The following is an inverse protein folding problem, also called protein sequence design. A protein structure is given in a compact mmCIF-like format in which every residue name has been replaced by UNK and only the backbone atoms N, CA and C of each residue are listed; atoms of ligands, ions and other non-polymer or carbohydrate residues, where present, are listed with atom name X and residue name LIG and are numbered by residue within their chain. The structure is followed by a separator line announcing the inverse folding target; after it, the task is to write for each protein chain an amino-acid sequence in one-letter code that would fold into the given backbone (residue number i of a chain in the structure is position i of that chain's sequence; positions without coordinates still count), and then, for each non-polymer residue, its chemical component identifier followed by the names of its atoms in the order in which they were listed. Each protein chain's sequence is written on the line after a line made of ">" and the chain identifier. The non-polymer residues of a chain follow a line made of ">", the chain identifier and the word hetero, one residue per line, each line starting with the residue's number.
data_IF_744130713715
#
_entry.id   IF_744130713715
#
_cell.length_a   1.000
_cell.length_b   1.000
_cell.length_c   1.000
_cell.angle_alpha   90.00
_cell.angle_beta   90.00
_cell.angle_gamma   90.00
#
_symmetry.space_group_name_H-M   'P 1'
#
loop_
_entity.id
_entity.type
_entity.pdbx_description
1 polymer ?
#
# COMPACT_ATOMS: atom_id res chain seq x y z
N UNK A 1 2.57 17.28 12.18
CA UNK A 1 2.64 16.09 12.67
C UNK A 1 2.64 15.91 14.03
N UNK A 2 1.75 15.36 14.76
CA UNK A 2 1.84 15.00 16.32
C UNK A 2 3.30 13.95 16.43
N UNK A 3 3.77 13.38 17.75
CA UNK A 3 4.72 12.59 18.42
C UNK A 3 4.20 11.61 18.07
N UNK A 4 5.10 10.16 17.45
CA UNK A 4 4.47 9.17 17.24
C UNK A 4 3.38 8.53 16.35
N UNK A 5 3.09 10.03 15.37
CA UNK A 5 2.08 9.61 14.13
C UNK A 5 2.81 8.86 13.04
N UNK A 6 1.85 8.21 12.69
CA UNK A 6 2.07 7.56 11.18
C UNK A 6 1.14 8.19 9.96
N UNK A 7 1.76 8.53 9.65
CA UNK A 7 0.82 9.04 8.40
C UNK A 7 1.31 7.89 7.18
N UNK A 8 0.39 7.52 6.36
CA UNK A 8 0.36 6.17 4.98
C UNK A 8 -0.48 7.32 4.17
N UNK A 9 -0.32 7.45 3.04
CA UNK A 9 -1.01 7.90 1.86
C UNK A 9 -1.04 7.04 0.66
N UNK A 10 -1.86 6.32 -0.34
CA UNK A 10 -0.98 6.23 -1.30
C UNK A 10 -1.72 7.11 -2.77
N UNK A 11 -0.83 7.08 -3.80
CA UNK A 11 -1.25 7.66 -4.98
C UNK A 11 -1.27 6.35 -5.99
N UNK A 12 -2.34 6.61 -6.51
CA UNK A 12 -3.01 5.79 -7.23
C UNK A 12 -2.07 6.02 -8.77
N UNK A 13 -1.64 5.04 -9.28
CA UNK A 13 -2.11 3.41 -9.04
C UNK A 13 -0.73 2.75 -8.26
N UNK A 14 0.57 3.00 -7.88
CA UNK A 14 1.66 2.42 -7.95
C UNK A 14 2.59 2.92 -6.85
N UNK A 15 1.85 3.93 -6.30
CA UNK A 15 2.99 4.39 -4.99
C UNK A 15 2.82 4.98 -4.16
N UNK A 16 3.58 4.82 -2.84
CA UNK A 16 2.99 5.15 -1.54
C UNK A 16 3.81 6.12 -0.76
N UNK A 17 3.74 6.87 -0.24
CA UNK A 17 4.19 7.86 0.99
C UNK A 17 3.61 7.47 2.53
N UNK A 18 5.11 7.10 3.15
CA UNK A 18 4.78 6.69 4.53
C UNK A 18 5.91 8.14 5.37
N UNK A 19 5.01 8.27 6.09
CA UNK A 19 5.90 9.18 6.93
C UNK A 19 5.47 8.85 8.36
N UNK A 20 6.89 8.02 9.03
CA UNK A 20 6.98 8.10 10.91
C UNK A 20 7.77 8.70 11.32
N UNK A 21 7.93 9.61 12.95
CA UNK A 21 8.77 10.08 13.40
C UNK A 21 10.34 10.49 12.43
N UNK A 22 11.20 10.19 12.23
CA UNK A 22 12.74 10.84 11.60
C UNK A 22 12.60 10.68 9.84
N UNK A 23 11.98 9.33 9.66
CA UNK A 23 11.53 8.77 8.86
C UNK A 23 10.41 8.87 7.08
N UNK A 24 10.58 9.61 6.17
CA UNK A 24 9.58 9.49 4.98
C UNK A 24 10.11 8.57 4.23
N UNK A 25 9.03 7.65 3.53
CA UNK A 25 9.73 6.96 2.62
C UNK A 25 9.00 6.97 1.39
N UNK A 26 9.47 6.76 0.50
CA UNK A 26 8.28 6.40 -1.25
C UNK A 26 8.97 5.36 -1.49
N UNK A 27 7.53 4.18 -1.17
CA UNK A 27 7.71 3.18 -2.19
C UNK A 27 7.27 3.49 -3.36
N UNK A 28 7.24 2.74 -4.52
CA UNK A 28 7.20 2.38 -5.75
C UNK A 28 7.09 1.01 -6.61
N UNK A 29 5.72 0.10 -7.08
CA UNK A 29 5.79 -0.71 -7.29
C UNK A 29 6.29 -0.76 -8.87
N UNK A 30 6.89 -1.29 -9.29
CA UNK A 30 7.05 -1.66 -11.30
C UNK A 30 6.51 -2.97 -11.53
N UNK A 31 5.11 -2.94 -12.25
CA UNK A 31 4.26 -4.12 -12.57
C UNK A 31 5.57 -4.56 -13.75
N UNK A 32 6.44 -5.98 -14.28
CA UNK A 32 6.70 -6.49 -15.41
C UNK A 32 5.64 -7.71 -15.48
N UNK A 33 4.89 -8.17 -14.99
CA UNK A 33 4.02 -8.79 -15.10
C UNK A 33 2.52 -8.99 -13.79
N UNK A 34 1.50 -10.24 -14.62
CA UNK A 34 0.85 -10.32 -13.44
C UNK A 34 0.82 -11.18 -12.15
N UNK A 35 2.18 -11.66 -11.95
CA UNK A 35 3.03 -12.14 -10.95
C UNK A 35 4.09 -11.71 -10.83
N UNK A 36 5.18 -10.32 -11.63
CA UNK A 36 5.80 -9.78 -10.85
C UNK A 36 5.65 -8.48 -11.15
N UNK A 37 6.69 -7.70 -9.84
CA UNK A 37 6.44 -6.51 -9.79
C UNK A 37 8.20 -6.69 -9.19
N UNK A 38 8.50 -5.78 -9.33
CA UNK A 38 9.82 -4.44 -8.49
C UNK A 38 9.29 -3.50 -8.21
N UNK A 39 9.90 -3.87 -6.51
CA UNK A 39 9.49 -2.60 -5.12
C UNK A 39 10.78 -1.76 -5.27
N UNK A 40 10.62 -0.44 -5.25
CA UNK A 40 11.88 0.17 -5.11
C UNK A 40 11.07 1.45 -3.73
N UNK A 41 12.19 1.07 -2.80
CA UNK A 41 11.96 2.04 -1.28
C UNK A 41 12.82 3.28 -1.47
N UNK A 42 12.57 4.31 -1.38
CA UNK A 42 13.60 5.77 -0.68
C UNK A 42 12.87 5.91 -0.02
N UNK A 43 14.12 6.53 1.27
CA UNK A 43 14.34 6.93 2.02
C UNK A 43 14.30 8.59 2.11
N UNK A 44 13.79 9.57 2.50
CA UNK A 44 14.56 11.17 2.28
C UNK A 44 14.73 11.18 3.44
N UNK A 45 16.13 12.71 2.84
CA UNK A 45 17.07 13.08 3.43
C UNK A 45 15.97 14.50 3.42
N UNK A 46 16.53 15.26 4.69
CA UNK A 46 16.12 16.61 5.07
C UNK A 46 17.23 18.13 4.41
N UNK A 47 17.20 18.62 3.16
CA UNK A 47 17.50 19.87 2.64
C UNK A 47 18.64 20.75 4.19
N UNK A 48 19.62 20.43 4.03
CA UNK A 48 20.32 21.39 4.88
C UNK A 48 20.56 20.82 6.35
N UNK A 49 19.92 19.60 6.44
CA UNK A 49 20.26 18.72 7.63
C UNK A 49 21.65 18.48 8.01
N UNK A 50 21.76 18.34 9.29
CA UNK A 50 23.43 17.70 9.63
C UNK A 50 23.84 16.53 9.26
N UNK A 51 25.46 16.15 9.11
CA UNK A 51 25.47 15.49 8.46
C UNK A 51 25.48 14.03 9.49
N UNK A 52 25.34 14.35 11.03
CA UNK A 52 25.03 13.49 11.96
C UNK A 52 23.60 12.94 12.16
N UNK A 53 22.48 13.86 11.52
CA UNK A 53 21.11 13.96 11.97
C UNK A 53 20.83 12.40 10.46
N UNK A 54 21.46 13.16 8.89
CA UNK A 54 21.06 12.63 8.04
C UNK A 54 22.04 10.88 8.25
N UNK A 55 23.00 10.65 8.57
CA UNK A 55 23.58 9.05 8.76
C UNK A 55 22.47 8.34 10.21
N UNK A 56 21.76 9.07 10.70
CA UNK A 56 20.87 8.55 11.72
C UNK A 56 19.35 8.48 10.98
N UNK A 57 19.15 9.36 10.08
CA UNK A 57 17.92 9.07 9.68
C UNK A 57 18.12 7.43 8.75
N UNK A 58 19.28 7.80 7.92
CA UNK A 58 19.31 6.69 6.82
C UNK A 58 19.50 5.43 7.56
N UNK A 59 20.22 5.26 8.69
CA UNK A 59 20.50 4.45 9.62
C UNK A 59 19.20 3.20 9.90
N UNK A 60 17.85 4.70 10.20
CA UNK A 60 16.35 4.46 10.90
C UNK A 60 15.52 3.74 9.58
N UNK A 61 15.83 4.68 8.47
CA UNK A 61 15.11 3.45 7.13
C UNK A 61 15.67 2.25 6.47
N UNK A 62 16.72 2.22 7.11
CA UNK A 62 17.32 0.73 6.62
C UNK A 62 16.66 0.09 7.73
N UNK A 63 17.11 0.50 8.80
CA UNK A 63 16.16 -0.71 9.70
C UNK A 63 15.03 -1.53 9.64
N UNK A 64 14.02 -0.43 9.51
CA UNK A 64 12.59 -0.47 9.88
C UNK A 64 12.02 -0.57 8.28
N UNK A 65 12.51 -0.14 7.40
CA UNK A 65 11.42 -0.02 6.04
C UNK A 65 12.42 -0.25 4.55
N UNK A 66 13.42 0.19 4.74
CA UNK A 66 14.09 -0.66 3.39
C UNK A 66 13.74 -1.74 3.28
N UNK A 67 14.69 -1.91 2.23
CA UNK A 67 14.74 -3.55 1.42
C UNK A 67 14.97 -4.55 2.22
N UNK A 68 16.05 -4.28 3.10
CA UNK A 68 16.73 -5.69 4.59
C UNK A 68 15.81 -4.96 5.83
N UNK A 69 14.80 -4.72 5.48
CA UNK A 69 14.46 -3.98 6.64
C UNK A 69 14.27 -5.42 7.75
N UNK A 70 13.63 -5.12 9.07
CA UNK A 70 12.68 -6.22 9.73
C UNK A 70 11.58 -6.13 9.48
N UNK A 71 10.63 -5.11 8.96
CA UNK A 71 9.41 -5.20 8.31
C UNK A 71 9.12 -5.96 6.72
N UNK A 72 10.29 -5.28 5.97
CA UNK A 72 10.04 -5.61 4.36
C UNK A 72 9.93 -7.39 4.80
N UNK A 73 10.84 -7.81 4.82
CA UNK A 73 10.81 -8.91 4.82
C UNK A 73 9.18 -9.79 5.09
N UNK A 74 8.70 -9.23 6.06
CA UNK A 74 6.96 -10.11 6.67
C UNK A 74 6.04 -9.45 5.15
N UNK A 75 6.25 -7.98 5.05
CA UNK A 75 5.21 -7.50 4.04
C UNK A 75 6.08 -8.76 2.44
N UNK A 76 6.86 -8.67 2.00
CA UNK A 76 7.14 -9.60 0.93
C UNK A 76 6.83 -10.50 1.15
N UNK A 77 7.07 -11.61 2.53
CA UNK A 77 6.53 -12.57 2.61
C UNK A 77 5.14 -13.08 2.27
N UNK A 78 3.62 -11.75 2.98
CA UNK A 78 2.51 -12.36 3.13
C UNK A 78 1.90 -12.31 1.83
N UNK A 79 2.86 -10.75 0.38
CA UNK A 79 2.37 -10.60 -0.91
C UNK A 79 2.91 -11.99 -1.79
N UNK A 80 3.69 -12.82 -1.36
CA UNK A 80 3.98 -13.75 -2.15
C UNK A 80 2.87 -14.88 -2.11
N UNK A 81 3.25 -15.28 -0.41
CA UNK A 81 1.81 -16.16 -0.23
C UNK A 81 0.68 -16.09 -0.66
N UNK A 82 0.34 -14.99 -0.22
CA UNK A 82 -0.93 -14.65 -1.03
C UNK A 82 -1.17 -14.79 -2.17
N UNK A 83 -0.73 -14.15 -3.27
CA UNK A 83 -0.07 -14.40 -4.88
C UNK A 83 -0.07 -15.88 -4.77
N UNK A 84 0.17 -16.68 -4.34
CA UNK A 84 0.81 -18.23 -4.02
C UNK A 84 -0.96 -18.90 -3.97
N UNK A 85 -1.32 -18.27 -3.00
CA UNK A 85 -2.40 -19.15 -2.67
C UNK A 85 -3.84 -18.65 -3.83
N UNK A 86 -3.64 -17.61 -4.26
CA UNK A 86 -4.68 -17.01 -5.22
C UNK A 86 -4.00 -17.98 -6.95
N UNK A 87 -3.19 -18.10 -7.23
CA UNK A 87 -2.55 -18.54 -8.56
C UNK A 87 -3.51 -20.17 -8.26
N UNK A 88 -2.91 -21.22 -6.88
CA UNK A 88 -3.57 -22.47 -6.84
C UNK A 88 -5.26 -22.30 -6.59
N UNK A 89 -6.08 -21.29 -6.72
CA UNK A 89 -6.85 -21.64 -6.81
C UNK A 89 -7.80 -21.35 -5.22
N UNK A 90 -7.30 -21.06 -4.04
CA UNK A 90 -7.85 -21.09 -3.09
C UNK A 90 -8.86 -20.17 -2.71
N UNK A 91 -8.98 -19.08 -3.37
CA UNK A 91 -9.44 -18.17 -3.18
C UNK A 91 -10.32 -17.38 -4.32
N UNK A 92 -11.27 -17.84 -4.50
CA UNK A 92 -11.71 -17.29 -6.14
C UNK A 92 -12.21 -15.73 -5.83
N UNK A 93 -12.78 -15.85 -4.77
CA UNK A 93 -13.29 -13.84 -4.57
C UNK A 93 -12.35 -13.71 -2.90
N UNK A 94 -11.87 -12.17 -3.05
CA UNK A 94 -11.31 -11.82 -1.83
C UNK A 94 -12.84 -10.88 -0.81
N UNK A 95 -12.86 -10.89 0.11
CA UNK A 95 -13.92 -10.26 1.10
C UNK A 95 -13.09 -8.94 1.83
N UNK A 96 -13.57 -7.45 1.13
CA UNK A 96 -13.24 -6.25 1.48
C UNK A 96 -14.07 -5.58 1.83
N UNK A 97 -14.10 -5.73 3.26
CA UNK A 97 -15.37 -4.91 3.93
C UNK A 97 -15.63 -3.98 5.22
N UNK A 98 -14.24 -3.94 5.83
CA UNK A 98 -14.04 -3.89 7.32
C UNK A 98 -14.57 -2.34 7.13
N UNK A 99 -15.39 -1.96 7.70
CA UNK A 99 -15.71 0.09 7.73
C UNK A 99 -15.81 0.12 9.16
N UNK A 100 -14.50 1.42 9.23
CA UNK A 100 -14.64 1.48 10.64
C UNK A 100 -14.92 2.91 11.02
N UNK A 101 -15.76 3.80 11.04
CA UNK A 101 -15.90 5.31 10.38
C UNK A 101 -15.22 5.93 12.15
N UNK A 102 -14.84 6.92 12.09
CA UNK A 102 -14.90 7.48 13.63
C UNK A 102 -15.29 9.16 13.42
N UNK A 103 -15.69 9.38 11.99
CA UNK A 103 -16.34 11.35 12.37
C UNK A 103 -16.43 11.04 10.78
N UNK A 104 -17.07 12.74 10.65
CA UNK A 104 -17.28 13.05 9.11
C UNK A 104 -16.15 12.69 8.00
N UNK A 105 -16.74 11.75 7.23
CA UNK A 105 -15.53 11.06 6.43
C UNK A 105 -14.44 10.68 6.26
N UNK A 106 -14.09 10.60 7.87
CA UNK A 106 -12.87 10.17 8.45
C UNK A 106 -13.07 8.14 8.64
N UNK A 107 -11.67 7.58 8.71
CA UNK A 107 -12.37 5.93 8.99
C UNK A 107 -10.66 5.67 9.75
N UNK A 108 -10.98 4.80 10.46
CA UNK A 108 -9.84 4.31 11.41
C UNK A 108 -8.74 3.83 9.89
N UNK A 109 -7.67 3.97 10.53
CA UNK A 109 -6.19 3.38 10.03
C UNK A 109 -6.32 1.78 9.09
N UNK A 110 -7.54 0.60 10.04
CA UNK A 110 -7.93 -0.41 9.70
C UNK A 110 -9.03 -0.65 9.17
N UNK A 111 -9.58 0.35 8.52
CA UNK A 111 -10.45 -0.12 8.05
C UNK A 111 -10.66 0.27 6.34
N UNK A 112 -10.46 -0.56 5.56
CA UNK A 112 -10.64 -1.29 3.73
C UNK A 112 -11.22 -0.52 3.25
N UNK A 113 -11.76 0.94 4.10
CA UNK A 113 -12.07 1.86 2.91
C UNK A 113 -10.72 2.65 1.94
N UNK A 114 -10.12 2.67 2.23
CA UNK A 114 -9.32 2.97 1.04
C UNK A 114 -8.83 2.10 0.20
N UNK A 115 -8.69 0.88 0.73
CA UNK A 115 -8.23 -0.38 -0.12
C UNK A 115 -9.83 -0.30 -1.41
N UNK A 116 -10.95 -0.04 -0.72
CA UNK A 116 -12.21 -0.10 -1.90
C UNK A 116 -12.35 0.95 -2.75
N UNK A 117 -11.75 2.03 -2.26
CA UNK A 117 -11.72 3.39 -3.45
C UNK A 117 -10.48 3.25 -4.20
N UNK A 118 -9.59 2.19 -3.94
CA UNK A 118 -8.44 1.87 -4.84
C UNK A 118 -9.35 1.06 -5.78
N UNK A 119 -9.47 -0.13 -5.58
CA UNK A 119 -10.40 -0.71 -6.34
C UNK A 119 -11.45 -0.21 -7.53
N UNK A 120 -12.36 0.79 -6.69
CA UNK A 120 -13.23 1.19 -7.62
C UNK A 120 -12.56 2.27 -8.37
N UNK A 121 -11.48 3.34 -8.51
CA UNK A 121 -10.64 3.98 -9.69
C UNK A 121 -10.05 2.78 -10.39
N UNK A 122 -9.66 1.62 -9.70
CA UNK A 122 -9.22 0.75 -11.04
C UNK A 122 -10.08 0.30 -11.73
N UNK A 123 -11.36 -0.21 -11.17
CA UNK A 123 -12.59 -0.01 -12.00
C UNK A 123 -12.97 0.95 -13.46
N UNK A 124 -12.52 2.06 -12.41
CA UNK A 124 -12.98 2.78 -14.22
C UNK A 124 -12.07 2.93 -14.76
N UNK A 125 -10.71 2.30 -14.84
CA UNK A 125 -9.83 2.69 -15.72
C UNK A 125 -10.10 1.58 -16.45
N UNK A 126 -10.39 0.30 -16.34
CA UNK A 126 -10.61 -1.21 -17.12
C UNK A 126 -11.78 -1.11 -17.33
N UNK A 127 -13.01 -0.26 -17.08
CA UNK A 127 -14.07 -0.01 -17.22
C UNK A 127 -15.01 -1.40 -17.00
N UNK A 128 -15.25 -1.68 -15.68
CA UNK A 128 -15.68 -2.39 -15.21
C UNK A 128 -15.42 -2.60 -13.26
N UNK A 129 -16.82 -2.31 -12.67
CA UNK A 129 -16.97 -2.23 -11.24
C UNK A 129 -16.22 -3.82 -10.86
N UNK A 130 -15.33 -3.15 -9.44
CA UNK A 130 -14.51 -4.15 -8.84
C UNK A 130 -15.60 -5.36 -8.10
N UNK A 131 -16.26 -4.57 -7.84
CA UNK A 131 -17.53 -5.69 -7.18
C UNK A 131 -18.54 -6.46 -7.83
N UNK A 132 -18.08 -6.39 -8.96
CA UNK A 132 -18.94 -7.12 -9.96
C UNK A 132 -17.92 -8.86 -10.53
N UNK A 133 -17.44 -9.27 -9.69
CA UNK A 133 -16.45 -10.37 -9.94
C UNK A 133 -17.02 -11.38 -11.69
N UNK A 134 -18.77 -11.50 -11.58
CA UNK A 134 -19.22 -12.30 -12.09
C UNK A 134 -19.54 -11.50 -13.69
N UNK A 135 -18.86 -10.29 -14.30
CA UNK A 135 -19.08 -9.71 -15.09
C UNK A 135 -20.49 -10.11 -15.86
N UNK A 136 -21.55 -9.87 -15.34
CA UNK A 136 -22.69 -9.87 -16.12
C UNK A 136 -23.21 -8.86 -15.81
N UNK A 137 -23.36 -7.93 -17.24
CA UNK A 137 -24.04 -7.20 -17.86
C UNK A 137 -25.31 -7.25 -17.07
N UNK A 138 -25.40 -6.19 -16.70
CA UNK A 138 -26.63 -6.13 -16.16
C UNK A 138 -27.80 -5.65 -17.18
N UNK A 139 -28.53 -6.75 -18.11
CA UNK A 139 -29.21 -6.55 -19.06
C UNK A 139 -29.85 -5.44 -18.90
N UNK A 140 -29.99 -3.83 -19.05
CA UNK A 140 -30.58 -2.98 -18.90
C UNK A 140 -32.21 -3.22 -19.53
N UNK A 141 -33.37 -3.46 -18.57
CA UNK A 141 -34.26 -3.69 -18.71
C UNK A 141 -35.45 -2.37 -19.22
#
# INVERSE_FOLDING_TARGET
>A
MQPGELVLTDLFPNTSVFMRTTCVRINHSTPYGPDHTVMEERGLGIKGESEVDRRQRAKEFTQVWGPYSRNGAEDVAFVEESHRCQEFGANKYDVISRNEPIGDGLQRPQSDACVCLFYDKWGDYMGWPANNPKNLMTVAE
#
